data_IF_716052881510
#
_entry.id   IF_716052881510
#
_cell.length_a   1.000
_cell.length_b   1.000
_cell.length_c   1.000
_cell.angle_alpha   90.00
_cell.angle_beta   90.00
_cell.angle_gamma   90.00
#
_symmetry.space_group_name_H-M   'P 1'
#
loop_
_entity.id
_entity.type
_entity.pdbx_description
1 polymer ?
#
# COMPACT_ATOMS: atom_id res chain seq x y z
N UNK A 1 15.11 -0.39 -5.45
CA UNK A 1 14.76 -0.15 -4.36
C UNK A 1 14.86 0.61 -3.22
N UNK A 2 15.84 1.12 -2.66
CA UNK A 2 16.54 1.69 -1.84
C UNK A 2 16.23 2.92 -1.76
N UNK A 3 16.34 3.64 -2.75
CA UNK A 3 15.46 4.88 -3.12
C UNK A 3 13.74 5.20 -2.69
N UNK A 4 13.27 4.15 -3.37
CA UNK A 4 11.50 4.15 -2.51
C UNK A 4 11.45 3.68 -1.33
N UNK A 5 12.92 3.26 -0.57
CA UNK A 5 12.85 3.06 0.69
C UNK A 5 12.70 3.80 1.45
N UNK A 6 14.07 4.88 1.11
CA UNK A 6 14.09 6.01 1.66
C UNK A 6 12.70 7.21 1.92
N UNK A 7 12.07 7.10 0.45
CA UNK A 7 11.20 8.13 0.40
C UNK A 7 9.58 7.19 1.19
N UNK A 8 10.01 6.30 1.58
CA UNK A 8 8.93 4.85 2.48
C UNK A 8 9.23 5.60 4.16
N UNK A 9 10.62 5.66 4.48
CA UNK A 9 10.99 5.99 5.65
C UNK A 9 10.63 7.52 5.86
N UNK A 10 10.70 8.35 4.91
CA UNK A 10 10.37 9.92 5.11
C UNK A 10 9.28 9.90 4.89
N UNK A 11 8.22 9.33 4.46
CA UNK A 11 6.61 9.74 4.37
C UNK A 11 6.37 9.11 5.73
N UNK A 12 6.26 7.66 6.12
CA UNK A 12 6.23 6.85 7.33
C UNK A 12 6.38 7.50 8.84
N UNK A 13 8.02 8.45 8.86
CA UNK A 13 8.24 9.56 9.94
C UNK A 13 7.15 10.52 9.92
N UNK A 14 7.04 11.11 8.75
CA UNK A 14 5.80 12.42 8.84
C UNK A 14 4.90 11.72 9.45
N UNK A 15 3.95 10.82 8.60
CA UNK A 15 2.89 10.79 8.96
C UNK A 15 2.41 10.09 10.84
N UNK A 16 3.70 9.38 10.99
CA UNK A 16 3.71 8.85 12.48
C UNK A 16 3.76 10.54 13.44
N UNK A 17 4.42 11.32 12.99
CA UNK A 17 4.57 12.62 13.79
C UNK A 17 3.16 13.44 13.64
N UNK A 18 2.10 13.55 12.14
CA UNK A 18 1.01 13.91 12.30
C UNK A 18 0.03 12.90 12.83
N UNK A 19 0.16 11.69 13.73
CA UNK A 19 -0.94 11.15 13.57
C UNK A 19 -0.89 11.95 15.29
N UNK A 20 0.14 11.59 16.08
CA UNK A 20 1.11 11.73 17.33
C UNK A 20 -0.31 13.55 17.69
N UNK A 21 -0.19 14.35 16.91
CA UNK A 21 -0.43 15.65 17.44
C UNK A 21 -2.10 15.26 16.31
N UNK A 22 -2.60 14.52 15.45
CA UNK A 22 -3.40 14.26 15.05
C UNK A 22 -4.31 13.03 14.93
N UNK A 23 -4.95 12.52 16.01
CA UNK A 23 -5.31 10.99 15.83
C UNK A 23 -6.25 10.94 14.01
N UNK A 24 -6.78 11.21 13.82
CA UNK A 24 -7.46 11.31 12.14
C UNK A 24 -6.34 10.89 11.46
N UNK A 25 -5.07 10.99 11.23
CA UNK A 25 -4.17 11.22 9.77
C UNK A 25 -4.18 9.51 10.10
N UNK A 26 -2.95 9.61 9.23
CA UNK A 26 -3.12 8.16 8.57
C UNK A 26 -1.99 7.44 9.85
N UNK A 27 -2.24 6.10 10.13
CA UNK A 27 -1.70 5.38 11.57
C UNK A 27 -0.99 4.33 11.20
N UNK A 28 0.97 5.16 10.19
CA UNK A 28 1.83 4.64 9.71
C UNK A 28 2.34 3.64 10.67
N UNK A 29 2.56 2.11 10.66
CA UNK A 29 3.49 1.23 11.26
C UNK A 29 5.38 1.13 10.65
N UNK A 30 6.04 1.52 11.19
CA UNK A 30 7.66 1.39 10.67
C UNK A 30 7.87 0.20 10.34
N UNK A 31 8.45 0.20 8.94
CA UNK A 31 8.98 -1.25 8.53
C UNK A 31 10.47 -1.32 8.14
N UNK A 32 11.09 -1.75 8.23
CA UNK A 32 12.86 -1.62 8.10
C UNK A 32 12.44 -2.16 6.63
N UNK A 33 13.48 -2.10 5.73
CA UNK A 33 14.21 -2.61 4.08
C UNK A 33 14.28 -3.98 4.46
N UNK A 34 13.21 -4.75 3.77
CA UNK A 34 13.34 -6.34 2.90
C UNK A 34 14.66 -6.15 2.80
N UNK A 35 16.28 -6.47 3.16
CA UNK A 35 17.22 -6.75 1.99
C UNK A 35 17.31 -8.04 1.82
N UNK A 36 16.58 -9.20 1.97
CA UNK A 36 16.43 -10.06 1.16
C UNK A 36 15.88 -10.49 0.34
N UNK A 37 14.29 -9.58 0.17
CA UNK A 37 13.93 -9.73 -1.11
C UNK A 37 14.00 -8.09 -2.24
N UNK A 38 14.98 -7.28 -1.45
CA UNK A 38 15.01 -6.10 -2.21
C UNK A 38 13.86 -5.24 -2.23
N UNK A 39 12.83 -5.41 -1.17
CA UNK A 39 11.50 -4.79 -1.38
C UNK A 39 11.65 -3.67 -0.26
N UNK A 40 11.07 -2.58 -0.47
CA UNK A 40 10.57 -1.73 0.15
C UNK A 40 9.08 -1.83 0.27
N UNK A 41 9.03 -1.56 1.70
CA UNK A 41 7.88 -1.90 2.47
C UNK A 41 7.61 -0.55 3.65
N UNK A 42 6.12 -0.60 3.73
CA UNK A 42 5.26 0.72 3.72
C UNK A 42 3.82 0.01 4.47
N UNK A 43 3.43 0.56 5.76
CA UNK A 43 1.66 0.03 6.07
C UNK A 43 1.42 1.21 6.90
N UNK A 44 0.06 1.20 6.91
CA UNK A 44 -0.66 2.06 8.13
C UNK A 44 -1.97 1.08 7.94
N UNK A 45 -2.53 1.27 9.58
CA UNK A 45 -3.44 0.46 10.13
C UNK A 45 -5.02 1.83 10.29
N UNK A 46 -4.65 3.04 10.10
CA UNK A 46 -5.28 4.12 9.57
C UNK A 46 -5.57 4.82 8.24
N UNK A 47 -6.27 4.88 7.70
CA UNK A 47 -6.27 6.17 6.67
C UNK A 47 -7.32 6.74 6.37
N UNK A 48 -7.07 8.04 6.48
CA UNK A 48 -8.38 8.95 6.50
C UNK A 48 -9.65 8.93 5.54
N UNK A 49 -8.42 8.79 4.13
CA UNK A 49 -9.30 9.04 2.78
C UNK A 49 -10.15 7.60 3.11
N UNK A 50 -10.52 6.19 3.49
CA UNK A 50 -11.09 5.06 3.81
C UNK A 50 -12.05 5.26 5.55
N UNK A 51 -11.85 6.24 6.27
CA UNK A 51 -12.74 6.73 7.49
C UNK A 51 -13.75 7.74 6.70
N UNK A 52 -13.16 8.38 5.72
CA UNK A 52 -13.97 9.83 5.40
C UNK A 52 -15.57 9.01 4.11
N UNK A 53 -14.53 7.93 3.32
CA UNK A 53 -15.14 7.40 2.62
C UNK A 53 -16.54 6.33 3.26
N UNK A 54 -16.25 5.54 4.42
CA UNK A 54 -17.00 5.10 5.57
C UNK A 54 -18.15 6.24 5.87
N UNK A 55 -17.43 7.37 6.52
CA UNK A 55 -18.54 8.25 7.81
C UNK A 55 -19.51 8.99 6.61
N UNK A 56 -19.44 8.78 5.43
CA UNK A 56 -19.97 9.60 4.07
C UNK A 56 -20.88 8.50 3.24
N UNK A 57 -20.71 7.51 3.00
CA UNK A 57 -21.60 6.50 2.46
C UNK A 57 -20.71 6.56 1.45
N UNK A 58 -19.61 6.42 0.94
CA UNK A 58 -18.75 6.96 -0.23
C UNK A 58 -17.55 5.69 -0.81
N UNK A 59 -17.56 4.71 -0.03
CA UNK A 59 -17.15 3.61 -0.03
C UNK A 59 -16.60 2.83 -1.63
N UNK A 60 -17.85 2.70 -2.45
CA UNK A 60 -17.80 2.63 -3.95
C UNK A 60 -17.10 3.41 -4.77
N UNK A 61 -16.83 4.71 -4.03
CA UNK A 61 -15.56 5.34 -5.05
C UNK A 61 -14.52 5.18 -4.27
N UNK A 62 -14.07 4.62 -3.32
CA UNK A 62 -12.57 4.10 -2.70
C UNK A 62 -11.76 3.71 -3.68
N UNK A 63 -12.46 2.42 -4.80
CA UNK A 63 -11.06 2.01 -5.43
C UNK A 63 -11.17 3.17 -6.39
N UNK A 64 -10.93 3.94 -7.09
CA UNK A 64 -10.50 4.76 -8.11
C UNK A 64 -9.39 5.60 -7.44
N UNK A 65 -9.57 6.07 -5.90
CA UNK A 65 -8.19 6.17 -5.36
C UNK A 65 -7.10 4.92 -4.83
N UNK A 66 -7.37 4.04 -4.36
CA UNK A 66 -6.69 2.91 -3.94
C UNK A 66 -5.97 2.29 -5.11
N UNK A 67 -7.03 2.02 -5.87
CA UNK A 67 -6.11 1.23 -7.31
C UNK A 67 -5.17 2.37 -8.08
N UNK A 68 -4.88 3.44 -7.84
CA UNK A 68 -3.98 3.79 -8.73
C UNK A 68 -2.64 4.33 -8.67
N UNK A 69 -2.41 3.25 -6.91
CA UNK A 69 -1.02 2.89 -6.26
C UNK A 69 -0.06 1.53 -7.55
N UNK A 70 -1.15 1.04 -7.90
CA UNK A 70 -0.77 0.20 -8.82
C UNK A 70 -0.11 0.86 -10.10
N UNK A 71 -0.56 1.34 -10.72
CA UNK A 71 -0.54 2.16 -11.65
C UNK A 71 0.98 3.27 -11.36
N UNK A 72 0.53 3.92 -10.89
CA UNK A 72 2.13 4.71 -10.37
C UNK A 72 3.19 4.00 -10.12
N UNK A 73 3.26 3.50 -9.50
CA UNK A 73 4.30 2.47 -9.18
C UNK A 73 4.62 1.84 -10.18
N UNK A 74 4.39 1.34 -11.08
CA UNK A 74 4.37 0.50 -12.62
C UNK A 74 5.17 1.80 -13.36
N UNK A 75 4.94 3.24 -13.41
CA UNK A 75 5.60 3.72 -14.33
C UNK A 75 7.55 4.02 -13.24
N UNK A 76 7.74 3.57 -12.14
CA UNK A 76 8.65 3.47 -11.71
C UNK A 76 9.14 2.50 -11.37
N UNK A 77 9.15 1.75 -12.98
CA UNK A 77 10.33 -0.19 -13.21
C UNK A 77 9.66 -0.86 -11.96
N UNK A 78 9.02 -0.27 -11.06
CA UNK A 78 8.27 -1.49 -9.77
C UNK A 78 6.89 -2.00 -9.74
N UNK A 79 7.04 -2.81 -9.12
CA UNK A 79 5.99 -3.84 -9.10
C UNK A 79 4.77 -3.61 -7.74
N UNK A 80 3.81 -3.02 -7.52
CA UNK A 80 3.44 -3.14 -6.00
C UNK A 80 2.68 -4.26 -5.55
N UNK A 81 3.15 -5.12 -4.68
CA UNK A 81 2.36 -6.22 -3.95
C UNK A 81 1.95 -5.60 -2.58
N UNK A 82 0.12 -5.78 -2.67
CA UNK A 82 -0.56 -5.22 -1.42
C UNK A 82 -1.65 -6.64 -1.37
N UNK A 83 -1.88 -6.82 -0.51
CA UNK A 83 -2.68 -7.94 -0.23
C UNK A 83 -3.91 -6.61 0.69
N UNK A 84 -4.15 -5.92 0.53
CA UNK A 84 -5.51 -5.29 0.76
C UNK A 84 -5.04 -3.47 1.74
N UNK A 85 -6.12 -3.16 1.69
CA UNK A 85 -6.11 -1.51 2.01
C UNK A 85 -6.97 -1.58 2.84
N UNK A 86 -7.07 -0.39 3.58
CA UNK A 86 -8.17 -0.09 5.19
C UNK A 86 -9.65 0.07 4.47
N UNK A 87 -9.88 -0.20 2.88
CA UNK A 87 -11.47 0.36 2.54
C UNK A 87 -11.98 -1.58 2.45
N UNK A 88 -10.91 -2.49 2.74
CA UNK A 88 -11.08 -4.02 2.69
C UNK A 88 -10.45 -4.92 3.48
N UNK A 89 -9.66 -4.39 4.28
CA UNK A 89 -9.17 -5.18 5.00
C UNK A 89 -8.53 -4.33 6.82
N UNK A 90 -7.74 -4.71 7.61
CA UNK A 90 -7.08 -4.17 8.47
C UNK A 90 -6.09 -3.05 8.20
N UNK A 91 -5.79 -3.18 7.50
CA UNK A 91 -4.67 -2.42 7.10
C UNK A 91 -4.55 -2.20 5.35
N UNK A 92 -3.29 -1.20 5.05
CA UNK A 92 -3.22 -0.86 3.74
C UNK A 92 -1.53 -0.98 3.79
N UNK A 93 -1.32 -2.31 2.97
CA UNK A 93 0.12 -2.57 2.85
C UNK A 93 1.09 -2.37 1.95
N UNK A 94 1.92 -2.22 1.51
CA UNK A 94 3.26 -1.97 0.32
C UNK A 94 4.29 -2.77 0.35
N UNK A 95 4.14 -3.48 -0.41
CA UNK A 95 5.80 -4.14 -0.74
C UNK A 95 5.99 -3.90 -2.50
N UNK A 96 6.97 -3.16 -2.77
CA UNK A 96 7.07 -2.47 -3.45
C UNK A 96 8.85 -3.27 -4.04
N UNK A 97 8.94 -3.83 -4.93
CA UNK A 97 10.11 -4.89 -5.25
C UNK A 97 10.22 -4.01 -7.48
N UNK A 98 11.79 -4.05 -7.68
CA UNK A 98 11.64 -4.18 -9.46
C UNK A 98 10.90 -4.96 -10.45
N UNK A 99 10.80 -4.28 -10.92
CA UNK A 99 9.81 -5.27 -11.96
C UNK A 99 10.49 -6.49 -12.23
N UNK A 100 11.58 -6.52 -11.98
CA UNK A 100 12.71 -8.01 -12.42
C UNK A 100 13.02 -8.68 -11.60
N UNK A 101 12.65 -8.45 -10.21
CA UNK A 101 12.37 -9.34 -9.28
C UNK A 101 11.59 -10.49 -9.05
N UNK A 102 12.26 -11.38 -8.81
CA UNK A 102 11.76 -12.92 -8.62
C UNK A 102 10.23 -12.63 -8.09
N UNK A 103 9.64 -12.52 -7.06
CA UNK A 103 9.07 -12.36 -5.80
C UNK A 103 7.73 -11.44 -7.18
N UNK A 104 7.99 -10.57 -8.18
CA UNK A 104 7.00 -9.91 -8.58
C UNK A 104 6.20 -10.81 -9.30
N UNK A 105 7.24 -11.40 -9.37
CA UNK A 105 6.38 -13.06 -10.69
C UNK A 105 5.48 -13.64 -10.04
N UNK A 106 5.68 -13.73 -8.89
CA UNK A 106 4.66 -14.71 -7.62
C UNK A 106 3.50 -14.05 -7.26
N UNK A 107 3.24 -12.74 -7.53
CA UNK A 107 2.20 -12.48 -7.55
C UNK A 107 1.27 -11.97 -8.86
N UNK A 108 -0.25 -12.14 -8.96
CA UNK A 108 -1.00 -11.58 -9.60
C UNK A 108 -2.13 -10.43 -9.36
N UNK A 109 -2.41 -9.14 -10.19
CA UNK A 109 -3.59 -8.73 -9.97
C UNK A 109 -4.75 -8.92 -10.32
N UNK A 110 -5.84 -8.79 -8.75
CA UNK A 110 -6.88 -9.47 -9.34
C UNK A 110 -7.85 -8.29 -8.67
N UNK A 111 -9.11 -8.43 -9.13
CA UNK A 111 -9.98 -7.34 -8.62
C UNK A 111 -11.02 -7.96 -7.88
N UNK A 112 -11.22 -7.53 -6.37
CA UNK A 112 -12.13 -8.34 -5.48
C UNK A 112 -13.49 -7.66 -5.69
N UNK A 113 -14.53 -8.01 -4.95
CA UNK A 113 -16.31 -8.09 -5.08
C UNK A 113 -16.02 -6.61 -5.15
N UNK A 114 -15.41 -5.75 -4.34
CA UNK A 114 -15.70 -4.22 -4.08
C UNK A 114 -14.87 -3.36 -5.12
N UNK A 115 -14.61 -4.30 -6.26
CA UNK A 115 -13.46 -3.10 -7.35
C UNK A 115 -11.84 -3.07 -6.61
N UNK A 116 -11.92 -3.18 -5.68
CA UNK A 116 -10.46 -3.12 -5.18
C UNK A 116 -9.30 -4.08 -6.15
N UNK A 117 -8.14 -3.51 -6.64
CA UNK A 117 -7.09 -4.46 -6.60
C UNK A 117 -6.21 -4.90 -5.98
N UNK A 118 -6.03 -6.37 -5.47
CA UNK A 118 -5.47 -6.56 -4.56
C UNK A 118 -3.89 -7.74 -4.92
N UNK A 119 -2.90 -7.65 -4.90
CA UNK A 119 -2.11 -8.94 -5.01
C UNK A 119 -2.19 -10.26 -4.40
N UNK A 120 -2.60 -10.97 -5.53
CA UNK A 120 -3.18 -12.72 -5.02
C UNK A 120 -1.88 -13.06 -5.20
N UNK A 121 -1.04 -14.26 -4.36
CA UNK A 121 -0.04 -15.15 -4.59
C UNK A 121 -0.64 -16.45 -5.64
N UNK A 122 0.33 -16.59 -6.43
CA UNK A 122 -0.24 -17.21 -7.78
C UNK A 122 0.10 -18.78 -6.87
N UNK A 123 -0.68 -19.62 -7.07
CA UNK A 123 -0.30 -20.75 -6.72
C UNK A 123 -0.66 -22.18 -8.34
N UNK A 124 0.39 -22.84 -7.82
CA UNK A 124 1.04 -23.67 -9.08
C UNK A 124 0.20 -25.11 -8.75
#
# INVERSE_FOLDING_TARGET
MRLINKVFQMVGKKDRKQYAQYPACFCNVSEPYDKKNHAARYHFTQCPNAEFAKKYNLMHTLPLFCNSDYWGISQLNGTLISCGTCGNSDKCDYCVVGSENPMAKEYEIVKDEDGFLVSRKIVV
#
